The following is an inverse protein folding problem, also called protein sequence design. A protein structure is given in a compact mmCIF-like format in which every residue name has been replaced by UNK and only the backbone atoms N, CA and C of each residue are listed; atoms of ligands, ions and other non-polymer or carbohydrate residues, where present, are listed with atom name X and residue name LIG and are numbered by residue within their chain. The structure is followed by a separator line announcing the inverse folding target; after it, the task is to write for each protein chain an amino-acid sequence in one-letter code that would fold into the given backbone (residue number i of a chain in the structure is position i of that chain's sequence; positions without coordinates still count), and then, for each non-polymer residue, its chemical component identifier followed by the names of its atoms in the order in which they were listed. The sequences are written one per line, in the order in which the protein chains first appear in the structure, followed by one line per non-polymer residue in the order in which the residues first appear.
data_IF_629498933607
#
_entry.id   IF_629498933607
#
_cell.length_a   1.000
_cell.length_b   1.000
_cell.length_c   1.000
_cell.angle_alpha   90.00
_cell.angle_beta   90.00
_cell.angle_gamma   90.00
#
_symmetry.space_group_name_H-M   'P 1'
#
loop_
_entity.id
_entity.type
_entity.pdbx_description
1 polymer ?
#
# COMPACT_ATOMS: atom_id res chain seq x y z
N UNK A 1 8.19 -24.20 3.19
CA UNK A 1 7.74 -22.70 3.38
C UNK A 1 7.25 -22.63 2.01
N UNK A 2 7.90 -22.19 1.00
CA UNK A 2 7.93 -21.97 -0.34
C UNK A 2 6.47 -22.09 -1.01
N UNK A 3 6.04 -23.91 -0.80
CA UNK A 3 4.99 -24.35 -1.24
C UNK A 3 3.81 -23.93 -0.53
N UNK A 4 3.79 -23.28 0.13
CA UNK A 4 2.49 -22.54 0.99
C UNK A 4 2.84 -21.13 0.67
N UNK A 5 3.58 -20.73 0.26
CA UNK A 5 3.96 -19.44 -0.75
C UNK A 5 3.11 -19.38 -1.71
N UNK A 6 2.95 -20.03 -2.70
CA UNK A 6 2.73 -20.60 -3.78
C UNK A 6 1.34 -20.71 -3.99
N UNK A 7 0.69 -21.47 -2.82
CA UNK A 7 -0.51 -22.20 -3.09
C UNK A 7 -1.24 -20.82 -2.25
N UNK A 8 -0.97 -20.02 -1.35
CA UNK A 8 -0.98 -18.72 -1.21
C UNK A 8 -1.57 -17.93 -2.48
N UNK A 9 -0.37 -17.15 -3.38
CA UNK A 9 -0.48 -16.36 -4.60
C UNK A 9 -1.14 -16.93 -5.70
N UNK A 10 -1.82 -18.77 -5.89
CA UNK A 10 -2.73 -18.79 -6.31
C UNK A 10 -3.93 -18.70 -5.89
N UNK A 11 -4.48 -19.00 -4.99
CA UNK A 11 -5.61 -18.73 -3.90
C UNK A 11 -5.99 -16.97 -4.32
N UNK A 12 -4.94 -16.43 -3.99
CA UNK A 12 -4.94 -14.70 -4.19
C UNK A 12 -5.56 -14.51 -5.67
N UNK A 13 -4.86 -15.14 -6.28
CA UNK A 13 -5.30 -14.48 -8.00
C UNK A 13 -6.79 -15.10 -8.13
N UNK A 14 -6.97 -16.66 -7.15
CA UNK A 14 -8.41 -16.95 -7.57
C UNK A 14 -9.41 -15.27 -7.15
N UNK A 15 -8.96 -15.43 -5.83
CA UNK A 15 -10.03 -14.52 -4.77
C UNK A 15 -10.08 -13.05 -5.57
N UNK A 16 -9.01 -12.62 -5.89
CA UNK A 16 -8.93 -11.42 -6.81
C UNK A 16 -10.01 -11.42 -7.76
N UNK A 17 -9.65 -12.36 -8.73
CA UNK A 17 -10.60 -12.37 -10.09
C UNK A 17 -12.19 -12.77 -9.96
N UNK A 18 -12.46 -13.15 -8.45
CA UNK A 18 -13.74 -13.42 -8.16
C UNK A 18 -14.02 -12.43 -7.78
N UNK A 19 -13.26 -11.28 -6.75
CA UNK A 19 -13.64 -9.71 -6.42
C UNK A 19 -13.85 -8.81 -7.59
N UNK A 20 -12.88 -9.33 -8.66
CA UNK A 20 -13.10 -8.26 -9.31
C UNK A 20 -14.49 -8.29 -10.69
N UNK A 21 -14.18 -9.81 -10.87
CA UNK A 21 -15.98 -10.34 -11.32
C UNK A 21 -17.20 -9.55 -10.62
N UNK A 22 -16.96 -9.51 -9.43
CA UNK A 22 -18.06 -8.82 -8.07
C UNK A 22 -18.26 -7.54 -8.59
N UNK A 23 -17.03 -6.59 -8.25
CA UNK A 23 -16.61 -5.08 -8.42
C UNK A 23 -17.76 -5.08 -9.82
N UNK A 24 -17.19 -5.62 -10.97
CA UNK A 24 -17.94 -5.19 -12.55
C UNK A 24 -19.06 -5.18 -12.38
N UNK A 25 -19.90 -6.15 -11.76
CA UNK A 25 -20.90 -6.63 -11.53
C UNK A 25 -21.72 -5.38 -10.71
N UNK A 26 -21.45 -4.80 -9.62
CA UNK A 26 -22.15 -3.63 -8.47
C UNK A 26 -21.65 -2.58 -9.77
N UNK A 27 -20.36 -2.46 -10.45
CA UNK A 27 -20.40 -1.27 -11.35
C UNK A 27 -21.51 -0.69 -12.17
N UNK A 28 -22.32 -1.98 -12.52
CA UNK A 28 -23.55 -1.75 -13.16
C UNK A 28 -24.36 -1.46 -12.63
N UNK A 29 -24.22 -1.86 -11.36
CA UNK A 29 -25.45 -1.41 -10.72
C UNK A 29 -25.54 0.27 -9.79
N UNK A 30 -24.53 0.24 -9.31
CA UNK A 30 -24.31 1.31 -8.56
C UNK A 30 -23.73 2.95 -9.16
N UNK A 31 -23.95 3.77 -8.69
CA UNK A 31 -23.76 5.09 -9.86
C UNK A 31 -22.74 5.70 -9.06
N UNK A 32 -22.14 4.88 -7.93
CA UNK A 32 -21.01 5.34 -7.10
C UNK A 32 -19.63 5.32 -7.87
N UNK A 33 -19.54 5.84 -9.27
CA UNK A 33 -18.11 5.88 -9.60
C UNK A 33 -16.63 5.68 -8.70
N UNK A 34 -16.72 7.11 -7.84
CA UNK A 34 -15.56 7.11 -6.87
C UNK A 34 -15.64 6.06 -6.24
N UNK A 35 -15.95 5.14 -5.31
CA UNK A 35 -15.88 4.23 -4.56
C UNK A 35 -15.55 2.26 -5.69
N UNK A 36 -15.90 2.79 -7.02
CA UNK A 36 -16.90 1.31 -8.08
C UNK A 36 -14.78 1.42 -8.32
N UNK A 37 -14.66 2.33 -9.05
CA UNK A 37 -13.04 2.50 -9.44
C UNK A 37 -11.88 2.29 -9.00
N UNK A 38 -11.81 2.94 -7.96
CA UNK A 38 -10.42 2.28 -7.40
C UNK A 38 -10.77 1.31 -6.90
N UNK A 39 -11.74 0.51 -5.97
CA UNK A 39 -11.80 -0.91 -5.90
C UNK A 39 -11.56 -1.77 -6.77
N UNK A 40 -11.75 -1.52 -8.16
CA UNK A 40 -11.02 -2.20 -9.22
C UNK A 40 -9.65 -2.45 -9.76
N UNK A 41 -9.35 -1.10 -9.59
CA UNK A 41 -7.72 -0.71 -9.14
C UNK A 41 -7.16 -1.76 -8.73
N UNK A 42 -7.41 -1.51 -7.36
CA UNK A 42 -7.50 -2.05 -6.11
C UNK A 42 -7.23 -3.93 -6.24
N UNK A 43 -7.79 -4.67 -6.76
CA UNK A 43 -7.99 -5.67 -7.08
C UNK A 43 -7.33 -6.28 -8.01
N UNK A 44 -7.33 -4.94 -9.30
CA UNK A 44 -6.72 -5.70 -10.28
C UNK A 44 -4.84 -5.65 -9.98
N UNK A 45 -4.75 -4.81 -9.63
CA UNK A 45 -3.17 -4.77 -9.31
C UNK A 45 -2.97 -5.67 -8.29
N UNK A 46 -3.73 -6.09 -7.32
CA UNK A 46 -3.79 -6.98 -6.11
C UNK A 46 -3.69 -8.54 -7.09
N UNK A 47 -4.13 -8.80 -8.07
CA UNK A 47 -4.69 -9.75 -8.85
C UNK A 47 -2.98 -10.07 -9.49
N UNK A 48 -2.81 -8.92 -10.08
CA UNK A 48 -1.44 -8.85 -10.73
C UNK A 48 -0.45 -9.32 -10.33
N UNK A 49 -0.13 -8.37 -8.99
CA UNK A 49 0.80 -9.09 -8.24
C UNK A 49 0.81 -10.56 -7.33
N UNK A 50 -0.11 -10.91 -7.60
CA UNK A 50 -0.49 -12.69 -7.15
C UNK A 50 0.50 -13.41 -8.70
N UNK A 51 -0.09 -12.90 -10.10
CA UNK A 51 0.83 -13.27 -11.22
C UNK A 51 2.37 -13.38 -11.51
N UNK A 52 2.74 -12.06 -11.36
CA UNK A 52 3.85 -11.46 -11.30
C UNK A 52 4.47 -11.09 -9.88
N UNK A 53 4.40 -12.08 -9.01
CA UNK A 53 5.39 -11.40 -7.46
C UNK A 53 6.84 -11.19 -7.65
N UNK A 54 7.27 -10.21 -7.07
CA UNK A 54 8.80 -9.60 -6.85
C UNK A 54 9.06 -9.70 -5.40
N UNK A 55 10.44 -9.91 -5.37
CA UNK A 55 11.05 -9.20 -3.99
C UNK A 55 11.84 -8.48 -4.54
N UNK A 56 11.61 -7.23 -3.77
CA UNK A 56 11.81 -6.17 -3.78
C UNK A 56 14.05 -5.78 -3.73
N UNK A 57 13.80 -6.73 -2.49
CA UNK A 57 15.40 -6.28 -1.73
C UNK A 57 16.40 -7.28 -2.77
N UNK A 58 15.42 -8.94 -2.75
CA UNK A 58 16.92 -9.70 -3.64
C UNK A 58 16.28 -9.51 -5.23
N UNK A 59 15.50 -8.78 -5.97
CA UNK A 59 15.07 -8.91 -6.99
C UNK A 59 14.53 -9.97 -7.83
N UNK A 60 14.13 -10.84 -6.88
CA UNK A 60 13.93 -12.77 -7.18
C UNK A 60 12.49 -12.22 -7.49
N UNK A 61 12.39 -13.05 -8.56
CA UNK A 61 10.95 -13.38 -9.39
C UNK A 61 10.70 -14.77 -9.44
N UNK A 62 8.95 -15.07 -9.55
CA UNK A 62 8.44 -16.63 -10.24
C UNK A 62 9.03 -16.59 -11.79
N UNK A 63 8.60 -15.62 -12.34
CA UNK A 63 8.66 -15.72 -13.75
C UNK A 63 9.46 -14.23 -14.13
N UNK A 64 10.14 -14.95 -15.03
CA UNK A 64 11.21 -13.91 -15.86
C UNK A 64 10.93 -13.45 -16.88
N UNK A 65 9.83 -11.66 -16.79
CA UNK A 65 9.12 -11.30 -17.51
C UNK A 65 9.58 -9.66 -17.07
N UNK A 66 9.26 -8.69 -17.94
CA UNK A 66 9.20 -7.22 -17.66
C UNK A 66 8.41 -6.98 -16.70
N UNK A 67 7.06 -7.74 -16.64
CA UNK A 67 5.93 -7.08 -15.62
C UNK A 67 6.49 -8.09 -14.51
N UNK A 68 7.79 -9.17 -14.00
CA UNK A 68 8.16 -8.95 -13.00
C UNK A 68 8.66 -7.80 -12.37
N UNK A 69 9.31 -7.05 -12.86
CA UNK A 69 10.39 -5.90 -12.34
C UNK A 69 9.71 -5.41 -11.30
N UNK A 70 10.75 -4.69 -10.41
CA UNK A 70 10.40 -3.88 -9.40
C UNK A 70 9.74 -2.39 -9.89
N UNK A 71 10.62 -1.95 -10.55
CA UNK A 71 9.74 -0.47 -11.07
C UNK A 71 8.39 -1.07 -11.80
N UNK A 72 8.08 -1.80 -12.79
CA UNK A 72 6.39 -2.15 -12.95
C UNK A 72 5.63 -2.03 -12.09
N UNK A 73 6.23 -3.18 -10.85
CA UNK A 73 5.28 -3.70 -9.53
C UNK A 73 5.13 -2.08 -9.11
N UNK A 74 6.06 -1.94 -8.56
CA UNK A 74 6.06 -0.89 -7.53
C UNK A 74 5.09 0.58 -8.06
N UNK A 75 5.41 0.82 -9.55
CA UNK A 75 4.55 2.07 -10.06
C UNK A 75 2.96 1.59 -10.34
N UNK A 76 2.65 0.14 -10.64
CA UNK A 76 1.24 -0.21 -10.13
C UNK A 76 0.92 0.14 -8.83
N UNK A 77 1.70 -0.60 -7.87
CA UNK A 77 1.08 -0.37 -6.64
C UNK A 77 1.00 1.11 -5.71
N UNK A 78 2.01 1.84 -6.16
CA UNK A 78 2.07 3.66 -6.20
C UNK A 78 0.55 4.16 -6.61
N UNK A 79 0.26 3.61 -7.69
CA UNK A 79 -1.38 4.32 -8.06
C UNK A 79 -2.23 3.49 -7.07
N UNK A 80 -2.06 2.22 -7.03
CA UNK A 80 -3.15 1.56 -5.90
C UNK A 80 -3.23 2.27 -4.69
N UNK A 81 -1.91 2.45 -4.09
CA UNK A 81 -1.82 2.62 -2.57
C UNK A 81 -2.39 4.01 -2.78
N UNK A 82 -2.31 5.25 -3.36
CA UNK A 82 -3.18 6.47 -3.29
C UNK A 82 -4.86 6.08 -3.62
N UNK A 83 -4.99 5.41 -4.98
CA UNK A 83 -5.88 5.18 -4.93
C UNK A 83 -7.46 4.37 -3.58
N UNK A 84 -6.61 3.62 -2.68
CA UNK A 84 -6.90 2.69 -1.88
C UNK A 84 -7.10 3.97 -0.35
N UNK A 85 -6.09 4.77 -0.43
CA UNK A 85 -6.42 6.06 0.59
C UNK A 85 -7.28 7.00 0.29
N UNK A 86 -7.43 7.31 -1.12
CA UNK A 86 -8.93 8.33 -1.95
C UNK A 86 -9.89 7.35 -1.30
N UNK A 87 -10.56 6.13 -1.23
CA UNK A 87 -11.74 5.34 -1.25
C UNK A 87 -11.78 5.43 0.73
N UNK A 88 -10.62 5.08 1.47
CA UNK A 88 -11.00 5.67 2.98
C UNK A 88 -11.52 7.09 3.30
N UNK A 89 -10.54 8.67 2.59
CA UNK A 89 -10.98 9.73 2.43
C UNK A 89 -12.17 10.07 2.09
N UNK A 90 -12.53 9.56 0.82
CA UNK A 90 -14.14 9.39 -0.16
C UNK A 90 -15.17 9.02 1.19
N UNK A 91 -15.38 7.72 1.79
CA UNK A 91 -15.83 7.43 2.98
C UNK A 91 -16.01 8.28 3.78
N UNK A 92 -15.01 8.58 4.34
CA UNK A 92 -15.38 9.79 5.18
C UNK A 92 -16.10 11.52 4.93
N UNK A 93 -16.02 11.93 3.72
CA UNK A 93 -16.36 12.65 2.79
C UNK A 93 -17.93 12.64 2.77
N UNK A 94 -18.48 11.47 2.14
CA UNK A 94 -19.63 11.13 1.76
C UNK A 94 -20.53 10.99 3.55
N UNK A 95 -19.79 10.39 4.24
CA UNK A 95 -20.37 10.24 5.76
C UNK A 95 -21.16 11.74 6.21
N UNK A 96 -19.95 12.37 6.36
CA UNK A 96 -19.46 13.93 7.01
C UNK A 96 -20.69 15.28 6.21
N UNK A 97 -21.15 14.43 5.09
CA UNK A 97 -22.37 15.27 4.28
C UNK A 97 -22.27 16.58 4.12
N UNK A 98 -21.15 17.38 4.45
CA UNK A 98 -20.62 18.85 4.53
C UNK A 98 -20.65 19.36 5.93
N UNK A 99 -21.00 18.50 6.62
CA UNK A 99 -21.06 19.27 7.82
C UNK A 99 -20.12 19.65 9.20
N UNK A 100 -18.53 19.35 9.08
CA UNK A 100 -17.59 19.65 9.38
C UNK A 100 -16.84 20.30 8.10
N UNK A 101 -16.45 20.86 7.79
CA UNK A 101 -15.46 21.75 6.66
C UNK A 101 -14.25 20.73 7.16
N UNK A 102 -13.71 20.48 8.31
CA UNK A 102 -12.17 19.81 9.23
C UNK A 102 -12.17 18.94 8.89
N UNK A 103 -13.77 17.84 8.59
CA UNK A 103 -12.98 16.58 8.24
C UNK A 103 -13.06 16.37 6.28
N UNK A 104 -13.21 17.67 5.54
CA UNK A 104 -13.38 17.41 4.51
C UNK A 104 -11.60 17.57 4.63
N UNK A 105 -11.20 18.68 4.70
CA UNK A 105 -10.12 18.46 4.20
C UNK A 105 -8.95 18.18 5.33
N UNK A 106 -9.04 17.34 6.26
CA UNK A 106 -8.33 16.38 6.95
C UNK A 106 -8.49 15.04 5.97
N UNK A 107 -9.45 14.50 5.41
CA UNK A 107 -9.60 13.56 4.58
C UNK A 107 -8.74 13.86 3.33
N UNK A 108 -8.48 14.95 2.74
CA UNK A 108 -8.02 15.21 1.29
C UNK A 108 -6.65 15.41 1.67
N UNK A 109 -6.01 16.13 3.38
CA UNK A 109 -4.74 15.75 3.22
C UNK A 109 -4.27 14.25 3.56
N UNK A 110 -5.24 13.42 4.02
CA UNK A 110 -4.52 11.76 3.82
C UNK A 110 -4.13 11.52 2.38
N UNK A 111 -5.17 11.54 1.63
CA UNK A 111 -4.68 11.62 -0.27
C UNK A 111 -3.04 12.47 -0.09
N UNK A 112 -2.91 13.83 0.16
CA UNK A 112 -1.49 13.89 -0.01
C UNK A 112 -0.50 13.64 0.64
N UNK A 113 -1.13 13.27 2.27
CA UNK A 113 0.42 12.55 2.80
C UNK A 113 0.35 11.15 1.94
N UNK A 114 -0.12 10.07 1.71
CA UNK A 114 -0.10 9.03 0.92
C UNK A 114 1.16 9.52 -0.46
N UNK A 115 0.36 10.39 -1.53
CA UNK A 115 1.27 10.65 -2.19
C UNK A 115 2.77 10.95 -2.00
N UNK A 116 2.83 11.74 -0.51
CA UNK A 116 4.32 12.33 0.12
C UNK A 116 4.75 10.73 0.77
N UNK A 117 4.19 9.84 1.17
CA UNK A 117 4.74 8.17 1.43
C UNK A 117 5.44 7.78 -0.17
N UNK A 118 4.86 8.00 -1.25
CA UNK A 118 5.33 7.42 -2.32
C UNK A 118 6.64 7.70 -2.54
N UNK A 119 6.53 9.25 -3.03
CA UNK A 119 8.47 9.78 -2.99
C UNK A 119 9.17 8.93 -1.70
N UNK A 120 8.72 8.74 -0.52
CA UNK A 120 9.53 8.07 0.42
C UNK A 120 10.35 6.66 0.28
N UNK A 121 9.23 6.15 -0.45
CA UNK A 121 9.11 4.41 -0.67
C UNK A 121 10.25 4.53 -2.40
N UNK A 122 10.02 5.40 -3.26
CA UNK A 122 11.25 5.80 -4.82
C UNK A 122 11.87 6.35 -4.27
N UNK A 123 11.82 6.79 -3.46
CA UNK A 123 13.68 7.31 -2.91
C UNK A 123 14.74 6.18 -1.86
N UNK A 124 13.49 5.41 -1.15
CA UNK A 124 13.87 3.91 -0.32
C UNK A 124 14.91 3.48 -1.72
N UNK A 125 14.02 2.62 -2.56
CA UNK A 125 14.26 1.85 -3.79
C UNK A 125 15.49 2.74 -4.67
N UNK A 126 15.40 3.67 -5.27
CA UNK A 126 16.36 4.00 -6.25
C UNK A 126 17.63 5.25 -5.22
N UNK A 127 17.80 5.22 -4.58
CA UNK A 127 18.53 6.04 -3.39
C UNK A 127 19.15 5.11 -2.96
N UNK A 128 18.42 3.66 -2.92
CA UNK A 128 18.78 2.91 -1.44
C UNK A 128 19.27 3.24 -0.50
N UNK A 129 18.23 4.32 0.28
CA UNK A 129 18.37 5.27 1.72
C UNK A 129 17.78 4.55 2.84
N UNK A 130 17.89 3.24 3.10
CA UNK A 130 16.85 2.42 3.90
C UNK A 130 15.80 3.71 5.04
N UNK A 131 16.22 4.83 5.56
CA UNK A 131 16.02 5.66 6.52
C UNK A 131 14.57 6.11 5.63
N UNK A 132 14.75 6.06 4.42
CA UNK A 132 13.22 6.48 3.81
C UNK A 132 11.83 5.54 3.87
N UNK A 133 11.86 4.18 4.01
CA UNK A 133 11.35 3.37 4.31
C UNK A 133 10.55 3.46 5.83
N UNK A 134 10.94 4.13 7.13
CA UNK A 134 10.55 4.46 8.16
C UNK A 134 9.54 5.41 7.63
N UNK A 135 9.85 6.56 6.81
CA UNK A 135 9.24 7.96 6.96
C UNK A 135 8.15 7.22 6.28
N UNK A 136 8.04 6.70 5.02
CA UNK A 136 7.15 6.06 4.58
C UNK A 136 6.15 5.49 5.22
N UNK A 137 6.51 4.28 6.42
CA UNK A 137 5.55 3.80 7.28
C UNK A 137 5.10 4.43 8.14
N UNK A 138 6.03 5.56 8.33
CA UNK A 138 5.41 6.24 9.38
C UNK A 138 3.69 7.38 8.80
N UNK A 139 4.34 7.38 7.70
CA UNK A 139 2.80 8.12 6.80
C UNK A 139 1.90 7.21 7.12
N UNK A 140 2.02 5.88 6.50
CA UNK A 140 0.85 5.21 6.93
C UNK A 140 -0.04 4.98 8.04
N UNK A 141 0.92 5.12 9.61
CA UNK A 141 0.54 4.87 10.33
C UNK A 141 -0.48 6.76 10.59
N UNK A 142 0.40 7.49 10.53
CA UNK A 142 -0.66 9.18 10.55
C UNK A 142 -1.98 8.89 9.40
N UNK A 143 -2.00 8.47 8.48
CA UNK A 143 -3.24 8.36 7.59
C UNK A 143 -4.03 7.33 8.34
N UNK A 144 -3.78 6.29 8.81
CA UNK A 144 -4.79 5.50 9.43
C UNK A 144 -5.24 5.48 10.89
N UNK A 145 -4.11 6.37 11.85
CA UNK A 145 -4.08 6.90 12.89
C UNK A 145 -5.47 8.12 12.93
N UNK A 146 -5.86 9.13 11.88
CA UNK A 146 -6.38 9.86 11.56
C UNK A 146 -7.83 9.77 11.12
N UNK A 147 -7.56 8.49 10.00
CA UNK A 147 -8.81 8.05 9.56
C UNK A 147 -9.63 7.15 10.49
N UNK A 148 -8.97 6.13 11.94
CA UNK A 148 -9.74 6.01 12.77
C UNK A 148 -10.27 7.54 14.10
N UNK A 149 -9.51 8.06 14.31
CA UNK A 149 -10.21 8.79 15.31
C UNK A 149 -11.17 9.53 14.49
N UNK A 150 -11.30 10.31 13.35
CA UNK A 150 -12.30 11.15 12.39
C UNK A 150 -13.65 9.77 12.55
N UNK A 151 -13.41 8.17 12.04
CA UNK A 151 -14.41 7.24 11.82
C UNK A 151 -15.20 7.12 13.69
N UNK A 152 -13.80 6.89 14.48
CA UNK A 152 -14.81 6.93 15.82
C UNK A 152 -15.69 8.41 16.42
N UNK A 153 -15.14 9.16 15.86
CA UNK A 153 -16.07 10.32 15.73
C UNK A 153 -17.39 10.74 15.50
N UNK A 154 -17.44 10.18 13.91
CA UNK A 154 -18.81 10.14 13.41
C UNK A 154 -19.56 9.17 13.54
N UNK A 155 -19.33 8.37 14.04
CA UNK A 155 -20.01 6.78 14.78
C UNK A 155 -21.14 7.21 15.28
N UNK A 156 -21.48 8.39 16.30
CA UNK A 156 -22.84 8.62 16.57
C UNK A 156 -23.22 9.27 15.90
N UNK A 157 -23.23 9.87 14.24
CA UNK A 157 -23.93 10.55 13.92
C UNK A 157 -25.18 9.68 13.19
N UNK A 158 -26.42 10.51 12.84
CA UNK A 158 -27.69 9.74 12.56
C UNK A 158 -27.26 9.56 10.69
N UNK A 159 -26.94 8.46 10.70
CA UNK A 159 -26.23 7.86 9.62
C UNK A 159 -27.45 6.48 9.09
N UNK A 160 -27.20 6.68 7.35
CA UNK A 160 -28.12 5.61 7.35
C UNK A 160 -27.02 4.47 7.40
N UNK A 161 -28.18 2.63 6.79
CA UNK A 161 -27.83 1.53 7.92
C UNK A 161 -25.93 1.24 7.19
N UNK A 162 -26.05 1.87 5.61
CA UNK A 162 -24.61 1.53 4.71
C UNK A 162 -23.49 2.52 5.17
N UNK A 163 -23.34 3.77 5.86
CA UNK A 163 -22.52 4.57 6.27
C UNK A 163 -22.35 4.00 7.62
N UNK A 164 -23.07 4.11 8.26
CA UNK A 164 -22.61 2.89 9.50
C UNK A 164 -21.91 2.05 9.65
N UNK A 165 -22.35 0.71 8.17
CA UNK A 165 -21.23 -0.13 8.34
C UNK A 165 -20.19 0.31 7.71
N UNK A 166 -19.86 1.12 7.18
CA UNK A 166 -18.67 1.74 6.22
C UNK A 166 -17.50 2.59 7.33
N UNK A 167 -18.71 2.96 8.11
CA UNK A 167 -17.53 3.68 9.57
C UNK A 167 -17.30 2.40 10.54
N UNK A 168 -18.07 1.69 10.47
CA UNK A 168 -17.50 0.12 11.59
C UNK A 168 -16.07 -0.36 10.42
N UNK A 169 -16.45 -0.63 9.48
CA UNK A 169 -15.15 -1.21 8.74
C UNK A 169 -13.72 -0.43 8.69
N UNK A 170 -13.67 0.57 8.65
CA UNK A 170 -12.66 1.90 9.02
C UNK A 170 -12.14 2.11 10.25
N UNK A 171 -13.24 1.74 11.48
CA UNK A 171 -12.57 1.40 12.90
C UNK A 171 -12.00 -0.27 13.12
N UNK A 172 -12.85 -0.86 12.82
CA UNK A 172 -12.16 -2.24 12.60
C UNK A 172 -10.97 -2.38 11.85
N UNK A 173 -11.01 -1.97 10.96
CA UNK A 173 -9.61 -1.81 10.21
C UNK A 173 -8.65 -1.22 11.27
N UNK A 174 -8.51 0.18 11.17
CA UNK A 174 -8.21 0.80 11.89
C UNK A 174 -7.33 0.24 13.33
N UNK A 175 -8.11 -0.45 14.24
CA UNK A 175 -8.09 -1.38 15.56
C UNK A 175 -6.92 -3.00 15.24
N UNK A 176 -7.25 -3.05 14.04
CA UNK A 176 -6.29 -3.93 13.42
C UNK A 176 -4.93 -3.94 13.25
N UNK A 177 -4.86 -2.73 12.22
CA UNK A 177 -4.03 -2.16 11.11
C UNK A 177 -2.67 -1.42 12.61
N UNK A 178 -3.27 -0.68 13.18
CA UNK A 178 -2.55 0.27 13.89
C UNK A 178 -1.62 -0.18 15.09
N UNK A 179 -1.96 -1.58 15.55
CA UNK A 179 -0.70 -2.06 16.61
C UNK A 179 0.04 -2.67 15.69
N UNK A 180 -0.40 -3.40 14.71
CA UNK A 180 0.56 -4.13 13.91
C UNK A 180 1.65 -2.90 13.36
N UNK A 181 1.52 -1.73 12.78
CA UNK A 181 1.61 -0.84 12.25
C UNK A 181 3.09 -0.43 13.21
N UNK A 182 2.60 -0.26 14.43
CA UNK A 182 3.46 0.49 15.62
C UNK A 182 4.99 -0.86 15.79
N UNK A 183 4.71 -1.96 15.42
CA UNK A 183 5.53 -3.35 15.69
C UNK A 183 6.29 -3.26 14.36
N UNK A 184 5.76 -3.14 13.29
CA UNK A 184 6.62 -2.64 12.14
C UNK A 184 7.78 -1.59 12.35
N UNK A 185 6.73 -0.34 12.53
CA UNK A 185 7.88 0.42 12.78
C UNK A 185 8.83 0.86 13.87
N UNK A 186 8.97 0.17 14.90
CA UNK A 186 9.78 -0.69 16.06
C UNK A 186 10.32 -1.55 15.36
N UNK A 187 10.14 -2.53 14.57
CA UNK A 187 11.04 -3.87 13.46
C UNK A 187 12.08 -2.82 13.11
N UNK A 188 11.09 -1.62 12.43
CA UNK A 188 12.27 -0.91 10.84
C UNK A 188 13.40 0.05 11.66
N UNK A 189 12.97 0.85 13.06
CA UNK A 189 13.88 1.56 13.90
C UNK A 189 15.00 0.39 14.23
N UNK A 190 14.42 -0.86 15.06
CA UNK A 190 15.80 -1.20 15.64
C UNK A 190 16.74 -1.79 14.25
N UNK A 191 15.87 -2.31 12.86
CA UNK A 191 16.64 -2.67 12.12
C UNK A 191 17.92 -1.01 11.27
N UNK A 192 17.83 0.01 11.54
CA UNK A 192 18.03 1.28 11.70
C UNK A 192 19.72 1.10 12.50
N UNK A 193 19.21 0.95 13.75
CA UNK A 193 19.77 0.91 14.85
C UNK A 193 21.25 0.05 15.54
N UNK A 194 20.50 -0.99 14.88
CA UNK A 194 21.58 -2.37 15.48
C UNK A 194 22.16 -2.24 13.88
N UNK A 195 22.06 -2.00 12.82
CA UNK A 195 23.36 -2.42 11.90
C UNK A 195 23.80 -0.95 11.42
N UNK A 196 25.37 -1.07 11.46
CA UNK A 196 26.44 0.23 11.39
C UNK A 196 26.31 0.75 10.00
N UNK A 197 25.84 -0.64 9.09
CA UNK A 197 26.15 0.31 7.43
C UNK A 197 25.11 1.08 7.20
N UNK A 198 23.56 0.87 7.97
CA UNK A 198 22.29 1.89 7.47
C UNK A 198 22.43 2.46 8.80
N UNK A 199 23.30 2.91 10.09
CA UNK A 199 23.65 3.87 10.76
C UNK A 199 24.36 5.15 10.35
N UNK A 200 25.41 4.30 9.35
CA UNK A 200 26.47 5.29 9.43
C UNK A 200 26.21 5.37 7.38
N UNK A 201 24.85 5.49 6.95
CA UNK A 201 24.65 5.66 5.58
C UNK A 201 24.22 7.43 5.85
N UNK A 202 25.09 8.58 5.07
CA UNK A 202 24.63 9.39 4.65
C UNK A 202 23.84 9.89 3.56
N UNK A 203 22.72 10.62 3.38
CA UNK A 203 22.12 10.97 2.41
C UNK A 203 22.77 11.68 1.58
N UNK A 204 22.70 10.78 0.18
CA UNK A 204 23.83 11.66 -1.17
C UNK A 204 22.72 11.23 -2.27
N UNK A 205 22.49 12.54 -2.88
CA UNK A 205 21.89 12.47 -3.78
C UNK A 205 22.65 12.83 -5.34
N UNK A 206 23.30 11.29 -5.44
CA UNK A 206 23.58 10.94 -6.76
C UNK A 206 23.20 10.85 -7.85
N UNK A 207 23.10 11.42 -8.56
CA UNK A 207 22.15 11.09 -10.23
C UNK A 207 22.53 10.27 -10.89
N UNK A 208 23.69 9.91 -10.91
CA UNK A 208 24.52 8.64 -11.56
C UNK A 208 24.07 6.75 -10.84
N UNK A 209 23.65 7.07 -9.34
CA UNK A 209 23.12 5.63 -9.10
C UNK A 209 21.79 6.08 -9.00
N UNK A 210 21.03 7.02 -9.21
CA UNK A 210 19.54 7.42 -9.57
C UNK A 210 19.35 6.34 -10.86
N UNK A 211 20.29 6.93 -11.42
CA UNK A 211 20.27 6.36 -13.07
C UNK A 211 20.33 4.61 -13.21
N UNK A 212 21.24 4.56 -12.89
CA UNK A 212 21.55 2.97 -12.45
C UNK A 212 20.22 1.65 -11.75
N UNK A 213 20.16 2.31 -10.45
CA UNK A 213 19.58 1.74 -10.02
C UNK A 213 17.80 1.52 -10.37
N UNK A 214 17.27 3.08 -10.76
CA UNK A 214 16.12 3.00 -12.14
C UNK A 214 16.09 1.86 -13.42
N UNK A 215 17.61 2.11 -14.09
CA UNK A 215 17.68 0.56 -14.95
C UNK A 215 17.45 -0.70 -14.26
N UNK A 216 18.13 -0.93 -13.35
CA UNK A 216 18.43 -1.99 -12.63
C UNK A 216 17.15 -2.70 -12.45
N UNK A 217 16.22 -1.66 -11.42
CA UNK A 217 15.07 -1.67 -11.26
C UNK A 217 13.72 -2.58 -11.89
N UNK A 218 14.43 -2.28 -13.42
CA UNK A 218 13.38 -2.20 -14.61
C UNK A 218 14.11 -4.06 -15.46
N UNK A 219 15.28 -4.17 -15.49
CA UNK A 219 15.97 -5.19 -16.17
C UNK A 219 16.56 -6.28 -15.60
N UNK A 220 16.98 -6.01 -14.04
CA UNK A 220 17.44 -7.08 -13.10
C UNK A 220 16.37 -7.72 -12.23
N UNK A 221 16.63 -9.09 -13.16
CA UNK A 221 15.66 -9.96 -12.34
C UNK A 221 16.24 -11.41 -11.70
N UNK A 222 15.94 -12.30 -10.77
CA UNK A 222 16.73 -13.03 -10.79
C UNK A 222 15.44 -14.55 -10.31
N UNK A 223 15.27 -15.10 -11.23
CA UNK A 223 14.42 -16.08 -11.46
C UNK A 223 14.89 -17.38 -9.65
N UNK A 224 14.06 -17.51 -8.61
CA UNK A 224 14.57 -18.22 -7.50
C UNK A 224 13.28 -18.44 -7.00
N UNK A 225 13.56 -20.07 -6.74
CA UNK A 225 12.57 -20.63 -5.87
C UNK A 225 13.26 -21.27 -4.62
N UNK A 226 14.44 -20.56 -4.44
CA UNK A 226 14.66 -20.37 -2.73
C UNK A 226 14.08 -20.04 -1.61
N UNK A 227 13.74 -20.62 -0.62
CA UNK A 227 12.81 -19.69 0.31
C UNK A 227 13.08 -18.89 1.09
N UNK A 228 14.62 -18.58 1.25
CA UNK A 228 15.59 -17.54 1.34
C UNK A 228 15.64 -16.55 0.65
N UNK A 229 14.97 -16.60 -0.86
CA UNK A 229 15.30 -15.15 -1.46
C UNK A 229 13.98 -14.62 -1.27
N UNK A 230 12.60 -15.29 -1.03
CA UNK A 230 11.23 -14.79 -0.21
C UNK A 230 11.45 -14.49 1.46
N UNK A 231 12.17 -14.99 1.85
CA UNK A 231 12.10 -14.60 3.56
C UNK A 231 12.15 -12.61 3.66
N UNK A 232 11.45 -12.28 4.63
CA UNK A 232 11.79 -10.83 4.58
C UNK A 232 10.87 -10.32 3.85
N UNK A 233 9.61 -10.35 3.62
CA UNK A 233 8.21 -10.19 2.77
C UNK A 233 7.26 -9.83 3.64
#
# INVERSE_FOLDING_TARGET
MYKYFLQGLRIGVISNLFLLWASLTIANISNDLFLVVPAIILISVSAFRCLFPVNYASKSVIIDSVLSSVFVTRFLVTIVEVTYIYMFSYVLRIINSDQYMFVDLISWLMVIQVIISQFFCWGAILLKYERFYFYEEFGWFVIFFINTILSIAMISLDLSNAHHSLIIINIVFGALYLPWQVLHLKSITKRINTNDEIKAQEFDMDLSKVKFEFKSSINDRKVSFDSNDWGGL
#
